data_IF_918735023435
#
_entry.id   IF_918735023435
#
_cell.length_a   1.000
_cell.length_b   1.000
_cell.length_c   1.000
_cell.angle_alpha   90.00
_cell.angle_beta   90.00
_cell.angle_gamma   90.00
#
_symmetry.space_group_name_H-M   'P 1'
#
loop_
_entity.id
_entity.type
_entity.pdbx_description
1 polymer ?
#
# COMPACT_ATOMS: atom_id res chain seq x y z
N UNK A 1 9.36 -22.44 66.20
CA UNK A 1 8.19 -21.67 65.72
C UNK A 1 8.43 -21.00 64.45
N UNK A 2 7.39 -20.87 64.02
CA UNK A 2 6.69 -20.51 62.77
C UNK A 2 7.00 -19.94 61.52
N UNK A 3 8.98 -19.56 61.40
CA UNK A 3 8.75 -18.87 60.51
C UNK A 3 9.62 -19.52 59.45
N UNK A 4 9.95 -20.91 59.27
CA UNK A 4 10.06 -21.59 57.86
C UNK A 4 9.04 -22.35 57.43
N UNK A 5 8.07 -22.30 57.58
CA UNK A 5 7.07 -22.83 57.32
C UNK A 5 5.97 -22.43 55.98
N UNK A 6 6.57 -20.79 55.67
CA UNK A 6 5.95 -19.89 54.85
C UNK A 6 6.35 -19.54 53.26
N UNK A 7 7.82 -19.82 53.24
CA UNK A 7 9.02 -19.98 52.03
C UNK A 7 8.71 -21.00 51.31
N UNK A 8 7.76 -21.41 50.85
CA UNK A 8 7.14 -21.65 49.35
C UNK A 8 6.12 -21.67 48.64
N UNK A 9 6.80 -20.25 47.92
CA UNK A 9 6.20 -19.71 46.21
C UNK A 9 7.01 -20.79 45.38
N UNK A 10 5.98 -22.12 45.23
CA UNK A 10 6.68 -22.59 43.88
C UNK A 10 5.61 -21.73 42.69
N UNK A 11 6.59 -20.58 42.34
CA UNK A 11 6.37 -19.60 41.40
C UNK A 11 6.12 -20.51 39.88
N UNK A 12 4.65 -20.95 39.87
CA UNK A 12 5.09 -21.54 38.42
C UNK A 12 5.45 -20.51 37.65
N UNK A 13 6.39 -20.59 36.93
CA UNK A 13 6.81 -19.89 35.39
C UNK A 13 5.48 -20.32 34.64
N UNK A 14 4.54 -19.68 34.30
CA UNK A 14 3.91 -19.59 33.00
C UNK A 14 4.62 -19.01 32.21
N UNK A 15 5.07 -20.20 31.41
CA UNK A 15 5.69 -20.08 30.00
C UNK A 15 4.49 -19.73 29.02
N UNK A 16 4.03 -18.15 29.59
CA UNK A 16 3.23 -17.47 28.19
C UNK A 16 4.56 -16.71 27.55
N UNK A 17 4.98 -18.12 26.68
CA UNK A 17 5.75 -17.29 25.60
C UNK A 17 4.16 -16.63 24.78
N UNK A 18 3.96 -15.71 25.22
CA UNK A 18 3.45 -14.25 24.33
C UNK A 18 4.35 -14.66 22.60
N UNK A 19 3.75 -15.70 22.02
CA UNK A 19 4.12 -15.63 20.70
C UNK A 19 4.00 -14.22 20.15
N UNK A 20 4.43 -13.60 20.23
CA UNK A 20 4.33 -12.19 19.29
C UNK A 20 3.57 -13.03 18.12
N UNK A 21 2.13 -12.20 17.56
CA UNK A 21 2.21 -13.32 16.45
C UNK A 21 3.12 -12.79 14.91
N UNK A 22 3.78 -14.12 14.57
CA UNK A 22 4.89 -13.92 13.12
C UNK A 22 4.66 -12.21 12.22
N UNK A 23 3.27 -11.82 12.15
CA UNK A 23 2.85 -11.23 11.62
C UNK A 23 3.31 -9.45 11.99
N UNK A 24 3.70 -9.35 13.42
CA UNK A 24 4.65 -8.61 14.31
C UNK A 24 6.45 -8.10 13.81
N UNK A 25 7.22 -9.41 13.60
CA UNK A 25 8.43 -9.98 13.14
C UNK A 25 8.56 -10.08 11.48
N UNK A 26 7.73 -10.17 11.11
CA UNK A 26 7.81 -10.11 9.57
C UNK A 26 7.92 -8.90 8.96
N UNK A 27 9.13 -8.81 7.82
CA UNK A 27 9.15 -7.71 7.18
C UNK A 27 7.45 -7.37 6.08
N UNK A 28 6.83 -8.21 6.09
CA UNK A 28 5.72 -7.52 5.50
C UNK A 28 4.49 -7.80 6.50
N UNK A 29 3.56 -6.96 7.21
CA UNK A 29 2.89 -6.39 8.55
C UNK A 29 1.36 -6.59 7.61
N UNK A 30 1.14 -6.26 6.23
CA UNK A 30 -0.31 -6.16 5.49
C UNK A 30 -0.39 -7.14 5.17
N UNK A 31 -0.34 -8.29 4.91
CA UNK A 31 -0.89 -9.31 4.29
C UNK A 31 -0.36 -10.45 5.04
N UNK A 32 -1.43 -11.21 5.56
CA UNK A 32 -1.21 -12.74 5.86
C UNK A 32 -1.10 -13.76 5.23
N UNK A 33 -0.10 -15.13 5.48
CA UNK A 33 0.65 -16.34 4.72
C UNK A 33 -0.64 -17.46 4.87
N UNK A 34 -0.34 -17.93 3.93
CA UNK A 34 -1.70 -18.86 3.74
C UNK A 34 -2.94 -18.48 2.81
N UNK A 35 -2.73 -17.44 2.64
CA UNK A 35 -4.31 -16.76 1.68
C UNK A 35 -4.81 -17.63 0.44
N UNK A 36 -5.81 -18.01 0.76
CA UNK A 36 -6.35 -19.61 -0.94
C UNK A 36 -7.48 -19.05 -1.34
N UNK A 37 -7.33 -18.90 -2.66
CA UNK A 37 -8.90 -18.19 -3.10
C UNK A 37 -8.82 -19.24 -4.01
N UNK A 38 -10.26 -19.40 -4.62
CA UNK A 38 -10.14 -20.44 -5.77
C UNK A 38 -9.94 -19.84 -6.90
N UNK A 39 -10.19 -18.59 -7.27
CA UNK A 39 -10.07 -18.04 -9.00
C UNK A 39 -8.99 -16.74 -8.33
N UNK A 40 -8.10 -16.69 -8.82
CA UNK A 40 -6.98 -15.50 -8.51
C UNK A 40 -7.51 -13.91 -9.26
N UNK A 41 -8.17 -13.01 -8.56
CA UNK A 41 -8.57 -11.98 -9.42
C UNK A 41 -8.07 -10.50 -8.58
N UNK A 42 -7.89 -9.96 -9.71
CA UNK A 42 -7.37 -8.32 -8.96
C UNK A 42 -8.02 -7.48 -9.72
N UNK A 43 -8.82 -6.68 -9.07
CA UNK A 43 -9.46 -5.25 -9.49
C UNK A 43 -9.13 -4.12 -8.63
N UNK A 44 -9.05 -3.39 -10.25
CA UNK A 44 -8.30 -1.62 -9.95
C UNK A 44 -9.21 -0.75 -10.62
N UNK A 45 -9.79 0.12 -9.54
CA UNK A 45 -10.29 1.32 -9.99
C UNK A 45 -9.14 2.65 -9.94
N UNK A 46 -9.75 3.30 -10.88
CA UNK A 46 -9.21 4.48 -10.82
C UNK A 46 -10.26 5.47 -11.21
N UNK A 47 -10.11 6.52 -9.90
CA UNK A 47 -11.31 7.17 -9.65
C UNK A 47 -10.85 8.85 -9.87
N UNK A 48 -11.19 9.59 -10.62
CA UNK A 48 -10.78 10.70 -10.49
C UNK A 48 -11.93 11.98 -10.19
N UNK A 49 -11.15 12.65 -9.44
CA UNK A 49 -12.12 13.96 -8.66
C UNK A 49 -11.68 15.36 -9.36
N UNK A 50 -12.09 15.81 -10.53
CA UNK A 50 -12.30 17.85 -10.88
C UNK A 50 -12.57 18.46 -9.70
N UNK A 51 -11.54 18.81 -9.26
CA UNK A 51 -11.94 20.65 -8.40
C UNK A 51 -11.76 21.71 -9.64
N UNK A 52 -13.01 22.29 -10.18
CA UNK A 52 -13.21 23.34 -10.98
C UNK A 52 -13.18 24.68 -9.87
N UNK A 53 -12.54 25.57 -9.88
CA UNK A 53 -13.33 26.77 -10.09
C UNK A 53 -13.21 28.34 -11.00
N UNK A 54 -13.67 28.79 -11.41
CA UNK A 54 -14.35 29.69 -12.34
C UNK A 54 -15.12 31.02 -11.54
N UNK A 55 -14.66 32.17 -11.96
CA UNK A 55 -15.36 33.38 -12.09
C UNK A 55 -16.83 33.15 -13.14
N UNK A 56 -17.85 34.11 -12.87
CA UNK A 56 -19.15 34.23 -13.26
C UNK A 56 -19.30 34.51 -14.71
N UNK A 57 -17.88 35.29 -15.21
CA UNK A 57 -17.63 35.66 -16.59
C UNK A 57 -16.77 34.53 -17.59
N UNK A 58 -16.96 33.41 -16.77
CA UNK A 58 -15.95 32.13 -17.73
C UNK A 58 -14.66 31.91 -17.44
N UNK A 59 -14.03 32.49 -16.93
CA UNK A 59 -12.41 32.73 -16.37
C UNK A 59 -12.35 31.52 -15.43
N UNK A 60 -11.60 30.52 -15.70
CA UNK A 60 -11.08 29.79 -14.85
C UNK A 60 -9.55 30.16 -14.04
N UNK A 61 -9.99 30.23 -12.75
CA UNK A 61 -9.16 30.60 -11.52
C UNK A 61 -8.49 29.21 -10.98
N UNK A 62 -8.87 27.94 -11.14
CA UNK A 62 -8.37 27.01 -10.89
C UNK A 62 -8.84 25.42 -10.97
N UNK A 63 -8.07 24.46 -11.53
CA UNK A 63 -8.04 23.15 -12.45
C UNK A 63 -7.41 22.33 -11.64
N UNK A 64 -7.72 21.56 -10.88
CA UNK A 64 -6.94 20.44 -9.94
C UNK A 64 -7.84 19.28 -10.26
N UNK A 65 -6.91 18.23 -10.36
CA UNK A 65 -7.13 16.49 -10.60
C UNK A 65 -7.06 16.01 -9.36
N UNK A 66 -7.95 15.49 -8.91
CA UNK A 66 -7.37 14.61 -7.29
C UNK A 66 -7.59 13.12 -7.62
N UNK A 67 -6.58 12.61 -7.87
CA UNK A 67 -7.17 10.90 -8.12
C UNK A 67 -6.55 10.30 -7.28
N UNK A 68 -7.29 8.76 -7.04
CA UNK A 68 -6.98 7.31 -6.07
C UNK A 68 -6.92 6.52 -6.67
N UNK A 69 -6.20 5.42 -6.46
CA UNK A 69 -5.89 4.35 -7.43
C UNK A 69 -6.99 3.36 -5.92
N UNK A 70 -7.67 2.48 -6.13
CA UNK A 70 -8.52 1.62 -5.33
C UNK A 70 -8.20 0.24 -6.00
N UNK A 71 -7.69 -1.18 -4.81
CA UNK A 71 -7.72 -2.16 -5.32
C UNK A 71 -8.08 -3.19 -4.55
N UNK A 72 -8.97 -4.04 -5.48
CA UNK A 72 -9.32 -5.39 -4.91
C UNK A 72 -8.70 -6.77 -5.04
N UNK A 73 -7.93 -7.33 -4.30
CA UNK A 73 -6.65 -7.92 -4.12
C UNK A 73 -7.80 -9.49 -3.41
N UNK A 74 -7.83 -10.28 -4.56
CA UNK A 74 -8.21 -11.53 -4.60
C UNK A 74 -7.11 -12.62 -4.58
N UNK A 75 -6.08 -12.73 -4.24
CA UNK A 75 -4.97 -13.68 -4.74
C UNK A 75 -4.35 -14.41 -3.84
N UNK A 76 -4.01 -15.55 -4.08
CA UNK A 76 -3.54 -16.41 -3.22
C UNK A 76 -2.20 -16.53 -3.03
N UNK A 77 -1.60 -16.69 -1.69
CA UNK A 77 -0.39 -16.61 -1.35
C UNK A 77 0.60 -14.86 -1.37
N UNK A 78 1.67 -15.00 -1.40
CA UNK A 78 2.25 -13.85 -1.28
C UNK A 78 2.84 -12.90 -2.67
N UNK A 79 1.94 -12.69 -3.41
CA UNK A 79 2.49 -12.45 -4.74
C UNK A 79 2.89 -10.82 -4.67
N UNK A 80 4.17 -11.05 -5.23
CA UNK A 80 4.40 -9.47 -5.78
C UNK A 80 4.03 -9.11 -7.40
N UNK A 81 3.08 -7.81 -7.31
CA UNK A 81 2.52 -7.14 -8.22
C UNK A 81 3.80 -6.00 -8.67
N UNK A 82 3.78 -5.47 -9.65
CA UNK A 82 3.61 -4.33 -10.46
C UNK A 82 3.36 -3.43 -11.24
N UNK A 83 2.79 -2.39 -10.90
CA UNK A 83 1.94 -1.19 -11.91
C UNK A 83 2.60 -0.43 -12.69
N UNK A 84 2.53 -0.74 -13.86
CA UNK A 84 2.80 0.47 -14.87
C UNK A 84 1.88 0.90 -14.96
N UNK A 85 2.78 2.73 -15.08
CA UNK A 85 1.57 4.12 -15.46
C UNK A 85 2.36 4.46 -16.54
N UNK A 86 1.48 5.37 -17.20
CA UNK A 86 1.97 6.06 -18.69
C UNK A 86 2.57 7.38 -17.91
N UNK A 87 3.44 7.57 -16.82
CA UNK A 87 4.27 8.25 -15.94
C UNK A 87 4.99 9.49 -16.43
N UNK A 88 4.36 10.65 -16.78
CA UNK A 88 6.02 11.76 -18.05
C UNK A 88 7.10 11.53 -17.83
N UNK A 89 7.64 11.31 -16.06
CA UNK A 89 9.23 11.16 -15.97
C UNK A 89 9.99 9.49 -16.01
N UNK A 90 9.15 8.72 -16.28
CA UNK A 90 9.22 7.53 -16.75
C UNK A 90 9.63 7.49 -18.07
N UNK A 91 8.96 8.40 -19.16
CA UNK A 91 9.43 8.32 -20.28
C UNK A 91 9.95 9.03 -20.99
N UNK A 92 10.19 10.27 -20.14
CA UNK A 92 11.55 11.04 -20.17
C UNK A 92 13.02 10.23 -20.29
N UNK A 93 13.00 9.39 -18.83
CA UNK A 93 14.01 8.64 -18.87
C UNK A 93 14.57 7.81 -19.98
N UNK A 94 13.71 7.54 -20.48
CA UNK A 94 13.25 6.05 -21.76
C UNK A 94 13.51 7.08 -22.96
N UNK A 95 13.76 8.34 -23.06
CA UNK A 95 14.14 9.33 -24.18
C UNK A 95 12.74 8.74 -25.52
N UNK A 96 11.80 8.52 -24.75
CA UNK A 96 10.65 8.33 -25.63
C UNK A 96 9.77 9.46 -25.62
N UNK A 97 9.11 10.55 -26.67
CA UNK A 97 7.98 11.57 -26.69
C UNK A 97 7.01 10.62 -26.85
N UNK A 98 6.33 10.18 -25.99
CA UNK A 98 5.15 9.98 -26.08
C UNK A 98 3.77 10.97 -25.61
N UNK A 99 3.04 11.38 -26.93
CA UNK A 99 1.91 12.91 -26.56
C UNK A 99 1.06 12.56 -25.28
N UNK A 100 1.02 11.17 -24.82
CA UNK A 100 0.00 10.81 -23.66
C UNK A 100 0.45 10.35 -22.51
N UNK A 101 1.06 10.96 -21.78
CA UNK A 101 1.77 10.75 -20.39
C UNK A 101 0.98 11.76 -19.75
N UNK A 102 0.89 11.37 -17.97
CA UNK A 102 0.26 11.68 -17.39
C UNK A 102 1.24 12.26 -16.68
N UNK A 103 1.53 13.79 -16.09
CA UNK A 103 2.04 14.41 -15.08
C UNK A 103 1.40 13.88 -13.74
N UNK A 104 2.16 13.39 -12.79
CA UNK A 104 1.73 12.63 -11.52
C UNK A 104 2.27 13.85 -10.46
N UNK A 105 1.75 14.98 -9.94
CA UNK A 105 2.07 15.95 -8.55
C UNK A 105 1.98 15.01 -7.03
N UNK A 106 2.50 15.17 -6.69
CA UNK A 106 2.46 14.73 -5.01
C UNK A 106 1.69 13.10 -4.47
N UNK A 107 2.54 12.50 -5.29
CA UNK A 107 2.16 11.01 -5.21
C UNK A 107 2.07 10.54 -3.54
N UNK A 108 1.42 9.82 -2.90
CA UNK A 108 1.11 8.87 -2.10
C UNK A 108 0.77 7.34 -2.46
N UNK A 109 1.80 6.75 -1.54
CA UNK A 109 1.48 5.30 -1.74
C UNK A 109 1.07 4.73 -0.37
N UNK A 110 -0.08 3.43 -0.67
CA UNK A 110 0.23 2.76 0.57
C UNK A 110 1.91 1.92 1.07
N UNK A 111 2.07 1.93 2.11
CA UNK A 111 3.11 1.35 2.94
C UNK A 111 3.83 0.05 2.46
N UNK A 112 2.65 -0.43 0.95
CA UNK A 112 2.90 -1.68 0.93
C UNK A 112 3.72 -1.71 -0.47
N UNK A 113 4.08 -0.45 -0.83
CA UNK A 113 4.66 0.15 -1.81
C UNK A 113 5.90 0.00 -1.68
N UNK A 114 7.21 -0.47 -2.85
CA UNK A 114 8.53 -0.04 -2.10
C UNK A 114 8.98 0.95 -3.11
N UNK A 115 9.21 2.20 -1.99
CA UNK A 115 8.99 3.52 -2.40
C UNK A 115 10.90 3.64 -2.95
N UNK A 116 11.73 2.75 -2.35
CA UNK A 116 12.77 3.08 -3.09
C UNK A 116 12.81 2.32 -4.71
N UNK A 117 12.14 1.42 -5.25
CA UNK A 117 12.15 1.27 -6.30
C UNK A 117 11.55 1.81 -7.61
N UNK A 118 10.35 2.86 -6.54
CA UNK A 118 9.90 4.23 -7.37
C UNK A 118 11.09 5.17 -7.60
N UNK A 119 11.44 5.70 -6.85
CA UNK A 119 12.68 6.83 -6.84
C UNK A 119 14.03 6.42 -7.61
N UNK A 120 13.79 5.41 -7.93
CA UNK A 120 14.89 4.62 -8.80
C UNK A 120 14.32 4.86 -10.16
N UNK A 121 13.71 3.65 -10.42
CA UNK A 121 13.24 3.55 -11.82
C UNK A 121 11.63 3.89 -12.27
N UNK A 122 10.99 4.68 -11.00
CA UNK A 122 9.66 4.75 -11.51
C UNK A 122 8.66 3.62 -11.33
N UNK A 123 9.24 2.27 -10.16
CA UNK A 123 8.51 1.26 -10.89
C UNK A 123 8.02 1.21 -8.98
N UNK A 124 6.11 0.81 -9.79
CA UNK A 124 5.18 0.62 -8.08
C UNK A 124 5.63 -0.86 -8.67
N UNK A 125 6.15 -1.55 -7.26
CA UNK A 125 6.48 -2.84 -6.66
C UNK A 125 5.80 -2.64 -5.58
N UNK A 126 4.94 -3.79 -5.14
CA UNK A 126 4.27 -4.27 -4.16
C UNK A 126 3.79 -5.61 -3.66
N UNK A 127 3.61 -6.02 -2.34
CA UNK A 127 2.70 -6.96 -2.03
C UNK A 127 1.31 -6.70 -1.37
N UNK A 128 0.15 -6.92 -2.35
CA UNK A 128 -1.07 -6.13 -1.85
C UNK A 128 -1.69 -6.57 -0.56
N UNK A 129 -2.34 -5.97 -0.03
CA UNK A 129 -2.99 -6.17 1.56
C UNK A 129 -4.26 -6.67 0.50
N UNK A 130 -5.04 -8.31 1.20
CA UNK A 130 -5.54 -8.92 1.23
C UNK A 130 -7.49 -8.18 1.68
N UNK A 131 -7.97 -7.95 0.18
CA UNK A 131 -9.50 -7.37 -0.10
C UNK A 131 -9.36 -5.85 -0.36
N UNK A 132 -10.01 -5.23 -0.46
CA UNK A 132 -10.15 -3.77 -0.74
C UNK A 132 -9.24 -2.86 0.11
N UNK A 133 -8.46 -2.18 -0.80
CA UNK A 133 -7.37 -0.84 0.23
C UNK A 133 -7.21 -0.24 -1.42
N UNK A 134 -6.85 1.40 -0.67
CA UNK A 134 -6.31 2.54 -1.54
C UNK A 134 -4.52 2.11 -1.93
N UNK A 135 -4.41 2.02 -3.13
CA UNK A 135 -2.85 1.67 -3.12
C UNK A 135 -2.35 2.87 -3.24
N UNK A 136 -2.71 3.87 -3.73
CA UNK A 136 -2.06 5.14 -4.13
C UNK A 136 -3.24 6.56 -4.87
N UNK A 137 -2.99 7.69 -4.02
CA UNK A 137 -3.45 9.00 -4.32
C UNK A 137 -2.68 9.79 -5.04
N UNK A 138 -2.99 10.75 -6.26
CA UNK A 138 -2.36 11.43 -6.86
C UNK A 138 -3.38 12.67 -6.97
N UNK A 139 -2.48 14.13 -7.21
CA UNK A 139 -2.86 15.33 -7.95
C UNK A 139 -2.25 15.80 -8.90
#
# INVERSE_FOLDING_TARGET
DILMEYITQEGKKQDDKRTVPPAVTNAVSWRSEGIKYKKNELFLDVIESIDLMAHANGTIVGCEIIGSLRLKSQLSGMPELRLGLNDRLRYEKIGSDSERTVDLDEVRFHQCVRLSKFEADRDIAFIPPDGEFELMSYR
#
